data_IF_826109950892
#
_entry.id   IF_826109950892
#
_cell.length_a   1.000
_cell.length_b   1.000
_cell.length_c   1.000
_cell.angle_alpha   90.00
_cell.angle_beta   90.00
_cell.angle_gamma   90.00
#
_symmetry.space_group_name_H-M   'P 1'
#
loop_
_entity.id
_entity.type
_entity.pdbx_description
1 polymer ?
#
# COMPACT_ATOMS: atom_id res chain seq x y z
N UNK A 1 5.88 44.80 -52.67
CA UNK A 1 5.78 43.31 -52.42
C UNK A 1 6.83 42.36 -51.78
N UNK A 2 8.09 43.33 -51.63
CA UNK A 2 9.12 42.84 -50.54
C UNK A 2 8.85 42.70 -49.01
N UNK A 3 7.99 43.82 -48.85
CA UNK A 3 7.71 43.93 -47.50
C UNK A 3 7.09 42.96 -46.59
N UNK A 4 5.69 42.99 -47.47
CA UNK A 4 4.66 41.67 -47.28
C UNK A 4 5.08 40.35 -46.83
N UNK A 5 5.92 39.81 -48.01
CA UNK A 5 7.14 38.76 -47.93
C UNK A 5 7.71 38.68 -46.64
N UNK A 6 8.39 39.83 -46.12
CA UNK A 6 9.09 39.87 -44.97
C UNK A 6 8.50 39.73 -43.50
N UNK A 7 7.22 40.56 -43.65
CA UNK A 7 6.94 40.22 -42.27
C UNK A 7 6.05 38.56 -42.11
N UNK A 8 5.26 37.98 -43.63
CA UNK A 8 5.18 36.72 -43.72
C UNK A 8 6.22 36.04 -42.95
N UNK A 9 7.45 36.23 -43.51
CA UNK A 9 8.35 35.39 -42.53
C UNK A 9 8.34 35.54 -40.98
N UNK A 10 8.81 36.62 -40.71
CA UNK A 10 8.70 37.27 -39.43
C UNK A 10 7.70 36.39 -38.40
N UNK A 11 6.39 35.92 -38.77
CA UNK A 11 5.33 35.72 -38.03
C UNK A 11 5.45 33.97 -38.17
N UNK A 12 5.84 33.13 -39.20
CA UNK A 12 6.13 32.08 -39.13
C UNK A 12 7.59 31.57 -38.35
N UNK A 13 8.41 32.85 -38.20
CA UNK A 13 9.74 32.62 -37.38
C UNK A 13 8.96 32.35 -35.85
N UNK A 14 8.39 33.58 -35.30
CA UNK A 14 7.59 33.45 -33.99
C UNK A 14 6.57 32.37 -33.28
N UNK A 15 5.66 31.86 -34.35
CA UNK A 15 4.98 30.71 -34.66
C UNK A 15 6.05 28.95 -34.04
N UNK A 16 7.19 29.13 -35.09
CA UNK A 16 7.94 27.88 -34.96
C UNK A 16 8.64 28.22 -33.44
N UNK A 17 8.89 29.76 -32.93
CA UNK A 17 9.78 29.73 -31.83
C UNK A 17 8.73 29.23 -30.79
N UNK A 18 7.36 29.73 -30.37
CA UNK A 18 6.18 29.43 -30.03
C UNK A 18 6.33 28.00 -29.55
N UNK A 19 6.40 27.14 -30.69
CA UNK A 19 6.04 25.78 -30.88
C UNK A 19 7.28 24.94 -30.24
N UNK A 20 8.52 25.51 -30.91
CA UNK A 20 9.90 25.25 -29.92
C UNK A 20 9.99 25.06 -28.83
N UNK A 21 8.98 26.12 -27.60
CA UNK A 21 9.14 26.78 -26.51
C UNK A 21 8.00 25.69 -25.71
N UNK A 22 7.07 25.80 -26.12
CA UNK A 22 5.98 24.76 -25.79
C UNK A 22 6.58 22.91 -25.56
N UNK A 23 7.62 22.69 -26.65
CA UNK A 23 7.89 21.42 -26.66
C UNK A 23 9.20 21.19 -25.33
N UNK A 24 9.96 22.71 -24.99
CA UNK A 24 10.99 22.34 -24.21
C UNK A 24 10.06 22.31 -22.69
N UNK A 25 9.34 23.10 -22.67
CA UNK A 25 8.85 23.23 -21.47
C UNK A 25 7.95 22.39 -20.81
N UNK A 26 7.12 21.61 -21.95
CA UNK A 26 6.84 19.93 -21.81
C UNK A 26 7.65 19.02 -21.46
N UNK A 27 9.17 19.11 -22.09
CA UNK A 27 10.05 17.84 -22.01
C UNK A 27 10.57 18.39 -20.13
N UNK A 28 10.92 19.38 -19.89
CA UNK A 28 11.36 19.55 -18.79
C UNK A 28 10.23 19.22 -17.46
N UNK A 29 9.11 19.43 -17.43
CA UNK A 29 8.18 19.07 -16.80
C UNK A 29 8.31 17.43 -16.58
N UNK A 30 8.18 16.60 -17.69
CA UNK A 30 8.23 15.37 -18.19
C UNK A 30 9.26 15.14 -17.23
N UNK A 31 10.86 15.24 -17.43
CA UNK A 31 12.01 14.83 -16.89
C UNK A 31 11.99 14.86 -15.18
N UNK A 32 11.35 15.83 -14.54
CA UNK A 32 11.19 16.44 -13.30
C UNK A 32 10.36 15.09 -13.01
N UNK A 33 8.60 14.77 -13.41
CA UNK A 33 8.23 13.88 -13.39
C UNK A 33 8.54 12.55 -13.18
N UNK A 34 9.15 11.87 -14.43
CA UNK A 34 9.84 11.18 -14.11
C UNK A 34 11.25 10.80 -12.92
N UNK A 35 11.90 11.53 -12.84
CA UNK A 35 12.93 11.38 -11.27
C UNK A 35 11.92 11.57 -9.73
N UNK A 36 10.79 12.37 -10.08
CA UNK A 36 9.98 12.08 -8.52
C UNK A 36 9.13 10.24 -8.94
N UNK A 37 9.18 10.13 -10.24
CA UNK A 37 8.55 8.74 -9.95
C UNK A 37 9.55 7.26 -9.53
N UNK A 38 10.89 7.83 -10.34
CA UNK A 38 11.97 6.70 -9.50
C UNK A 38 12.11 7.07 -8.09
N UNK A 39 12.20 8.53 -7.56
CA UNK A 39 12.12 8.22 -6.36
C UNK A 39 11.31 7.70 -4.93
N UNK A 40 9.97 7.69 -5.83
CA UNK A 40 8.62 6.72 -5.21
C UNK A 40 8.96 5.49 -5.22
N UNK A 41 9.30 4.80 -6.51
CA UNK A 41 9.51 3.56 -6.45
C UNK A 41 11.03 3.47 -5.45
N UNK A 42 11.28 3.90 -5.67
CA UNK A 42 12.75 3.79 -4.47
C UNK A 42 12.09 4.02 -2.90
N UNK A 43 11.02 4.62 -2.63
CA UNK A 43 10.89 4.54 -1.49
C UNK A 43 9.59 3.41 -1.17
N UNK A 44 8.93 2.78 -1.84
CA UNK A 44 8.03 1.67 -2.00
C UNK A 44 8.86 0.39 -1.95
N UNK A 45 9.97 0.80 -2.44
CA UNK A 45 10.89 -0.57 -2.35
C UNK A 45 11.24 -0.79 -0.84
N UNK A 46 11.48 0.23 -0.08
CA UNK A 46 11.75 0.45 1.49
C UNK A 46 10.84 0.02 2.46
N UNK A 47 9.76 0.07 1.70
CA UNK A 47 8.67 -0.22 2.58
C UNK A 47 8.47 -1.26 2.47
N UNK A 48 8.24 -2.33 1.34
CA UNK A 48 8.32 -3.48 0.68
C UNK A 48 9.37 -4.29 1.85
N UNK A 49 10.65 -3.73 2.03
CA UNK A 49 11.59 -4.61 2.99
C UNK A 49 10.68 -4.49 4.10
N UNK A 50 10.56 -3.38 5.00
CA UNK A 50 10.32 -3.48 6.15
C UNK A 50 9.08 -4.01 6.39
N UNK A 51 7.87 -4.10 5.21
CA UNK A 51 7.23 -4.77 5.42
C UNK A 51 7.15 -6.43 5.41
N UNK A 52 8.06 -6.98 5.15
CA UNK A 52 9.05 -8.35 4.70
C UNK A 52 9.82 -8.29 6.40
N UNK A 53 10.29 -7.36 6.85
CA UNK A 53 11.05 -7.75 8.02
C UNK A 53 10.21 -7.91 9.08
N UNK A 54 8.54 -6.69 9.18
CA UNK A 54 7.55 -7.16 9.78
C UNK A 54 6.63 -8.34 10.41
N UNK A 55 6.92 -9.01 9.00
CA UNK A 55 5.98 -10.47 8.36
C UNK A 55 6.97 -11.33 9.11
N UNK A 56 7.96 -11.32 8.69
CA UNK A 56 9.32 -12.08 8.92
C UNK A 56 9.54 -12.27 10.41
N UNK A 57 9.62 -11.30 11.41
CA UNK A 57 9.23 -10.97 12.82
C UNK A 57 7.91 -11.27 13.75
N UNK A 58 6.49 -11.37 11.98
CA UNK A 58 5.52 -11.70 13.21
C UNK A 58 5.56 -13.51 12.54
N UNK A 59 6.51 -13.89 12.04
CA UNK A 59 6.49 -15.56 11.70
C UNK A 59 7.45 -16.30 13.14
N UNK A 60 8.76 -15.47 13.16
CA UNK A 60 9.45 -15.93 14.08
C UNK A 60 8.91 -15.53 15.63
N UNK A 61 8.22 -14.93 15.78
CA UNK A 61 8.01 -14.60 17.08
C UNK A 61 6.88 -15.62 18.02
N UNK A 62 7.73 -16.42 18.81
CA UNK A 62 7.41 -16.77 20.10
C UNK A 62 5.93 -15.42 20.65
N UNK A 63 6.12 -14.24 20.36
CA UNK A 63 5.27 -13.56 20.64
C UNK A 63 4.25 -13.83 20.05
N UNK A 64 3.10 -14.68 19.15
CA UNK A 64 2.45 -14.97 19.09
C UNK A 64 1.79 -15.95 19.69
N UNK A 65 2.49 -16.83 20.96
CA UNK A 65 2.30 -17.67 22.14
C UNK A 65 1.96 -16.81 22.96
N UNK A 66 0.54 -16.30 22.85
CA UNK A 66 0.05 -16.07 23.68
C UNK A 66 -1.66 -15.01 23.22
N UNK A 67 -0.89 -14.24 22.19
CA UNK A 67 -2.20 -14.20 21.36
C UNK A 67 -3.52 -14.73 21.42
N UNK A 68 -4.70 -14.25 21.35
CA UNK A 68 -5.88 -15.04 21.50
C UNK A 68 -6.10 -14.97 19.45
N UNK A 69 -7.13 -15.48 19.34
CA UNK A 69 -6.97 -15.70 17.52
C UNK A 69 -7.68 -14.48 17.10
N UNK A 70 -8.59 -13.97 17.99
CA UNK A 70 -8.97 -12.28 17.65
C UNK A 70 -8.09 -11.30 17.06
N UNK A 71 -7.18 -11.15 18.26
CA UNK A 71 -5.76 -10.57 17.99
C UNK A 71 -4.98 -10.57 16.58
N UNK A 72 -4.63 -12.55 16.56
CA UNK A 72 -3.98 -12.34 14.95
C UNK A 72 -4.58 -12.19 13.92
N UNK A 73 -6.22 -12.12 13.55
CA UNK A 73 -6.74 -11.97 12.77
C UNK A 73 -6.52 -10.39 12.55
N UNK A 74 -6.73 -9.60 13.60
CA UNK A 74 -6.51 -7.73 13.27
C UNK A 74 -5.19 -7.62 12.88
N UNK A 75 -3.85 -8.69 13.64
CA UNK A 75 -2.20 -8.03 13.22
C UNK A 75 -2.43 -8.31 11.73
N UNK A 76 -2.76 -10.20 11.15
CA UNK A 76 -2.57 -10.17 9.57
C UNK A 76 -3.55 -9.30 9.05
N UNK A 77 -4.70 -9.05 9.10
CA UNK A 77 -5.14 -8.38 8.15
C UNK A 77 -4.39 -6.87 7.73
N UNK A 78 -3.82 -6.30 8.91
CA UNK A 78 -3.37 -4.98 8.95
C UNK A 78 -1.85 -5.15 7.64
N UNK A 79 -1.05 -6.09 8.19
CA UNK A 79 0.41 -6.35 7.20
C UNK A 79 -0.70 -6.61 5.53
N UNK A 80 -1.23 -7.89 5.58
CA UNK A 80 -2.32 -8.22 4.21
C UNK A 80 -2.61 -6.81 3.64
N UNK A 81 -3.38 -5.96 3.43
CA UNK A 81 -3.37 -4.78 3.62
C UNK A 81 -2.45 -3.51 3.28
N UNK A 82 -1.29 -3.30 4.18
CA UNK A 82 0.22 -3.35 3.51
C UNK A 82 0.61 -3.54 2.65
N UNK A 83 0.52 -5.00 2.18
CA UNK A 83 1.11 -5.78 1.46
C UNK A 83 0.52 -5.07 -0.01
N UNK A 84 -0.21 -5.67 -0.23
CA UNK A 84 -1.46 -4.95 -0.86
C UNK A 84 -1.78 -3.75 -1.55
N UNK A 85 -1.31 -2.79 -0.49
CA UNK A 85 -1.51 -0.91 -0.98
C UNK A 85 0.04 -1.12 -1.88
N UNK A 86 1.11 -1.63 -0.89
CA UNK A 86 2.42 -1.74 -1.53
C UNK A 86 2.52 -1.87 -2.93
N UNK A 87 2.05 -3.40 -3.14
CA UNK A 87 1.63 -4.22 -4.49
C UNK A 87 1.58 -3.47 -5.71
N UNK A 88 0.26 -2.48 -5.35
CA UNK A 88 -0.55 -2.10 -6.25
C UNK A 88 0.27 -0.74 -6.84
N UNK A 89 1.04 0.09 -5.47
CA UNK A 89 1.20 1.19 -5.81
C UNK A 89 2.71 0.81 -6.67
N UNK A 90 3.34 -0.05 -6.92
CA UNK A 90 4.62 -0.52 -7.28
C UNK A 90 4.33 -0.99 -8.75
N UNK A 91 3.19 -1.70 -8.93
CA UNK A 91 2.57 -2.28 -10.04
C UNK A 91 2.80 -0.56 -10.89
N UNK A 92 1.87 0.43 -10.58
CA UNK A 92 0.98 1.86 -10.94
C UNK A 92 2.40 2.39 -11.66
N UNK A 93 3.26 2.73 -10.49
CA UNK A 93 4.78 3.39 -10.76
C UNK A 93 5.76 2.57 -11.36
N UNK A 94 5.76 1.42 -11.88
CA UNK A 94 6.53 0.58 -12.86
C UNK A 94 5.94 0.84 -14.18
N UNK A 95 4.46 1.25 -14.40
CA UNK A 95 3.89 1.38 -15.80
C UNK A 95 4.39 2.34 -16.15
N UNK A 96 3.93 3.22 -15.06
CA UNK A 96 4.92 4.99 -15.26
C UNK A 96 5.90 4.89 -15.59
N UNK A 97 6.54 4.14 -15.69
CA UNK A 97 8.29 4.08 -15.33
C UNK A 97 8.53 3.78 -17.27
N UNK A 98 7.93 2.37 -17.59
CA UNK A 98 8.09 1.96 -18.96
C UNK A 98 6.76 2.79 -20.10
N UNK A 99 6.01 3.41 -19.44
CA UNK A 99 5.69 4.59 -20.40
C UNK A 99 6.56 5.83 -20.48
N UNK A 100 7.13 6.25 -19.67
CA UNK A 100 8.25 7.42 -20.11
C UNK A 100 9.36 6.85 -20.69
N UNK A 101 9.80 5.72 -20.23
CA UNK A 101 10.76 5.16 -21.33
C UNK A 101 10.76 5.05 -22.55
N UNK A 102 9.56 4.60 -22.84
CA UNK A 102 8.81 4.66 -24.23
C UNK A 102 8.65 6.06 -25.26
N UNK A 103 8.03 6.57 -24.42
CA UNK A 103 7.97 8.10 -24.73
C UNK A 103 9.21 8.99 -24.78
N UNK A 104 10.24 8.44 -24.35
CA UNK A 104 11.21 9.52 -24.83
C UNK A 104 12.28 8.65 -25.41
N UNK A 105 12.44 7.15 -26.07
CA UNK A 105 12.78 6.44 -27.12
C UNK A 105 11.98 7.02 -28.58
N UNK A 106 10.65 7.96 -28.39
CA UNK A 106 9.53 8.06 -29.72
C UNK A 106 10.04 9.09 -29.67
N UNK A 107 10.13 9.50 -29.07
CA UNK A 107 11.06 11.55 -29.13
C UNK A 107 12.64 11.35 -29.79
N UNK A 108 13.39 10.82 -29.23
CA UNK A 108 14.52 10.35 -29.46
C UNK A 108 14.92 10.02 -30.93
N UNK A 109 13.82 9.36 -31.53
CA UNK A 109 13.81 8.61 -33.03
C UNK A 109 13.55 9.57 -34.13
N UNK A 110 12.40 10.88 -33.35
CA UNK A 110 12.43 11.48 -34.80
C UNK A 110 13.56 13.00 -34.94
N UNK A 111 14.57 12.70 -33.83
CA UNK A 111 15.52 14.39 -33.54
C UNK A 111 16.93 13.62 -34.47
N UNK A 112 16.83 12.48 -35.35
CA UNK A 112 18.25 11.98 -36.38
C UNK A 112 17.97 11.90 -37.62
N UNK A 113 17.15 13.07 -37.93
CA UNK A 113 17.91 13.58 -38.86
C UNK A 113 18.71 14.75 -39.29
N UNK A 114 18.91 15.88 -38.16
CA UNK A 114 19.34 16.98 -38.10
C UNK A 114 20.62 16.61 -36.83
N UNK A 115 21.58 16.10 -37.95
CA UNK A 115 23.22 15.67 -37.39
C UNK A 115 23.92 16.30 -36.09
N UNK A 116 22.96 17.30 -35.26
CA UNK A 116 23.57 17.65 -33.42
C UNK A 116 24.11 16.51 -32.64
N UNK A 117 24.91 15.83 -32.98
CA UNK A 117 25.25 14.95 -32.07
C UNK A 117 25.62 14.88 -30.84
N UNK A 118 26.29 16.13 -30.55
CA UNK A 118 27.02 16.86 -29.56
C UNK A 118 26.30 16.98 -27.67
N UNK A 119 25.58 16.35 -27.25
CA UNK A 119 24.87 17.06 -26.15
C UNK A 119 23.51 16.12 -25.45
N UNK A 120 23.85 15.19 -24.96
CA UNK A 120 22.89 14.37 -23.97
C UNK A 120 23.21 12.92 -23.04
N UNK A 121 24.73 13.62 -22.28
CA UNK A 121 25.22 12.88 -21.42
C UNK A 121 24.57 12.06 -20.06
N UNK A 122 23.50 13.33 -19.70
CA UNK A 122 22.24 13.48 -18.55
C UNK A 122 21.27 12.75 -18.90
N UNK A 123 20.58 12.01 -20.10
CA UNK A 123 19.42 11.49 -20.20
C UNK A 123 20.08 9.74 -20.10
N UNK A 124 21.07 9.86 -20.79
CA UNK A 124 21.62 8.39 -21.26
C UNK A 124 21.77 7.71 -19.64
N UNK A 125 21.88 8.23 -18.55
CA UNK A 125 22.01 7.98 -17.25
C UNK A 125 20.68 7.71 -16.74
N UNK A 126 19.83 8.49 -16.80
CA UNK A 126 18.49 8.22 -15.98
C UNK A 126 17.96 6.87 -16.83
N UNK A 127 17.92 6.45 -17.90
CA UNK A 127 17.55 5.43 -19.01
C UNK A 127 18.32 4.38 -18.41
N UNK A 128 19.27 4.19 -17.87
CA UNK A 128 20.29 3.23 -17.12
C UNK A 128 19.40 2.39 -16.22
N UNK A 129 19.27 3.89 -15.09
CA UNK A 129 18.40 3.54 -13.81
C UNK A 129 17.30 2.95 -14.05
N UNK A 130 16.85 3.38 -14.96
CA UNK A 130 14.95 2.36 -15.04
C UNK A 130 15.31 1.23 -15.42
N UNK A 131 16.23 1.03 -16.38
CA UNK A 131 16.26 -0.39 -16.51
C UNK A 131 17.18 -1.35 -15.50
N UNK A 132 18.41 -0.92 -14.82
CA UNK A 132 18.35 -1.12 -13.00
C UNK A 132 17.23 -1.44 -12.21
N UNK A 133 16.42 -0.34 -12.17
CA UNK A 133 15.18 -0.39 -11.20
C UNK A 133 14.10 -1.30 -11.63
N UNK A 134 14.30 -1.97 -12.89
CA UNK A 134 12.54 -2.61 -13.21
C UNK A 134 12.88 -4.06 -12.81
N UNK A 135 14.08 -5.03 -12.87
CA UNK A 135 14.25 -6.38 -11.90
C UNK A 135 14.32 -6.31 -10.75
N UNK A 136 14.85 -5.44 -10.06
CA UNK A 136 14.26 -5.32 -8.79
C UNK A 136 12.74 -5.14 -8.29
N UNK A 137 12.03 -4.44 -9.21
CA UNK A 137 10.69 -3.98 -8.72
C UNK A 137 9.87 -5.59 -9.31
N UNK A 138 9.80 -5.67 -9.99
CA UNK A 138 10.20 -7.25 -10.29
C UNK A 138 10.01 -8.31 -8.85
N UNK A 139 11.13 -8.57 -8.89
CA UNK A 139 11.76 -9.52 -7.77
C UNK A 139 10.60 -9.34 -6.44
N UNK A 140 10.37 -7.85 -5.91
CA UNK A 140 9.75 -7.31 -5.16
C UNK A 140 8.40 -7.76 -5.29
N UNK A 141 7.82 -7.44 -6.06
CA UNK A 141 6.17 -7.80 -6.64
C UNK A 141 6.13 -9.29 -6.39
N UNK A 142 6.89 -10.02 -6.82
CA UNK A 142 7.07 -11.59 -6.84
C UNK A 142 7.21 -12.41 -5.30
N UNK A 143 8.48 -11.44 -4.20
CA UNK A 143 8.60 -11.72 -3.17
C UNK A 143 7.14 -11.55 -2.49
N UNK A 144 5.91 -10.20 -2.65
CA UNK A 144 5.01 -9.47 -2.43
C UNK A 144 3.76 -10.53 -2.21
N UNK A 145 3.96 -11.04 -3.47
CA UNK A 145 2.75 -11.66 -4.21
C UNK A 145 3.37 -13.39 -3.47
N UNK A 146 4.42 -13.88 -3.08
CA UNK A 146 4.63 -14.48 -1.79
C UNK A 146 3.91 -14.94 -0.33
N UNK A 147 4.50 -13.83 0.02
CA UNK A 147 3.86 -13.13 1.29
C UNK A 147 2.60 -12.79 1.61
N UNK A 148 2.09 -12.21 0.39
CA UNK A 148 0.50 -11.84 0.52
C UNK A 148 -0.17 -13.15 0.92
N UNK A 149 0.39 -14.62 0.03
CA UNK A 149 -0.36 -16.04 -0.07
C UNK A 149 -0.19 -16.79 1.16
N UNK A 150 0.77 -16.21 1.88
CA UNK A 150 1.46 -16.79 3.51
C UNK A 150 0.38 -16.24 4.30
N UNK A 151 0.48 -14.61 4.18
CA UNK A 151 -0.60 -14.21 5.05
C UNK A 151 -2.09 -14.56 5.02
N UNK A 152 -2.58 -14.69 3.99
CA UNK A 152 -4.15 -15.39 3.90
C UNK A 152 -4.16 -16.63 4.22
N UNK A 153 -3.29 -17.59 3.81
CA UNK A 153 -3.02 -18.64 5.16
C UNK A 153 -3.07 -18.46 6.32
N UNK A 154 -1.89 -17.88 6.89
CA UNK A 154 -2.15 -17.46 8.07
C UNK A 154 -3.34 -16.88 8.82
N UNK A 155 -4.11 -16.18 8.38
CA UNK A 155 -5.08 -15.81 8.14
C UNK A 155 -6.11 -16.40 8.58
N UNK A 156 -6.20 -17.42 7.26
CA UNK A 156 -7.34 -18.46 7.27
C UNK A 156 -7.21 -19.36 9.16
N UNK A 157 -6.00 -19.92 9.36
CA UNK A 157 -5.70 -20.13 10.59
C UNK A 157 -5.76 -19.39 11.70
N UNK A 158 -5.74 -18.07 12.06
CA UNK A 158 -6.33 -17.26 12.97
C UNK A 158 -7.70 -16.66 13.09
N UNK A 159 -8.92 -17.34 11.97
CA UNK A 159 -9.96 -17.17 11.77
C UNK A 159 -10.40 -18.39 12.35
N UNK A 160 -9.89 -19.85 12.14
CA UNK A 160 -9.88 -21.21 12.65
C UNK A 160 -10.33 -20.93 14.35
N UNK A 161 -9.01 -20.38 14.84
CA UNK A 161 -8.66 -20.21 16.22
C UNK A 161 -9.94 -19.33 16.61
N UNK A 162 -10.30 -18.39 16.42
CA UNK A 162 -11.37 -17.61 17.01
C UNK A 162 -13.17 -18.10 16.42
N UNK A 163 -12.97 -19.34 16.10
CA UNK A 163 -14.34 -19.64 15.94
C UNK A 163 -14.62 -20.90 16.94
N UNK A 164 -12.70 -21.89 17.03
CA UNK A 164 -12.93 -22.49 18.25
C UNK A 164 -13.09 -22.14 19.54
N UNK A 165 -12.43 -20.88 19.93
CA UNK A 165 -12.27 -19.96 21.64
C UNK A 165 -14.25 -19.41 21.27
N UNK A 166 -14.98 -19.58 20.31
CA UNK A 166 -16.54 -19.25 20.80
C UNK A 166 -17.10 -20.34 20.72
N UNK A 167 -16.85 -21.40 20.35
CA UNK A 167 -17.60 -22.61 20.81
C UNK A 167 -17.27 -23.04 22.12
N UNK A 168 -15.88 -22.79 22.93
CA UNK A 168 -15.74 -23.27 24.02
C UNK A 168 -16.40 -22.36 25.04
N UNK A 169 -16.76 -21.18 24.65
CA UNK A 169 -17.65 -19.97 24.98
C UNK A 169 -18.71 -20.51 25.35
N UNK A 170 -19.51 -21.04 24.58
CA UNK A 170 -20.54 -21.72 24.53
C UNK A 170 -21.23 -23.21 25.38
N UNK A 171 -19.97 -23.91 25.68
CA UNK A 171 -20.24 -25.32 26.33
C UNK A 171 -20.30 -24.93 27.67
N UNK A 172 -20.31 -23.50 28.24
CA UNK A 172 -19.82 -23.18 29.79
C UNK A 172 -21.53 -22.71 29.93
N UNK A 173 -22.40 -23.37 30.52
CA UNK A 173 -24.04 -23.24 30.31
C UNK A 173 -23.97 -21.27 31.19
N UNK A 174 -24.74 -20.68 30.86
CA UNK A 174 -24.66 -19.43 31.10
C UNK A 174 -25.13 -19.61 32.73
N UNK A 175 -24.48 -19.28 33.27
CA UNK A 175 -24.71 -19.57 35.26
C UNK A 175 -25.81 -18.87 35.20
N UNK A 176 -27.11 -19.70 35.40
CA UNK A 176 -28.43 -18.65 35.47
C UNK A 176 -28.45 -18.65 37.32
N UNK A 177 -28.30 -17.48 37.73
CA UNK A 177 -28.28 -17.51 39.17
C UNK A 177 -27.81 -18.38 40.01
N UNK A 178 -26.28 -17.95 40.38
CA UNK A 178 -26.27 -17.52 42.21
C UNK A 178 -25.85 -15.76 42.02
N UNK A 179 -26.57 -15.18 42.82
CA UNK A 179 -27.69 -15.37 43.36
C UNK A 179 -27.41 -14.00 44.80
N UNK A 180 -28.24 -13.44 45.09
CA UNK A 180 -28.55 -12.05 45.95
C UNK A 180 -27.56 -11.73 46.44
N UNK A 181 -27.14 -10.43 45.86
CA UNK A 181 -26.72 -9.13 46.79
C UNK A 181 -28.56 -8.30 46.80
N UNK A 182 -29.04 -8.88 48.30
CA UNK A 182 -30.07 -8.20 49.08
C UNK A 182 -29.69 -6.80 49.35
N UNK A 183 -30.32 -5.53 48.20
CA UNK A 183 -29.70 -4.44 48.63
C UNK A 183 -30.93 -4.31 49.13
N UNK A 184 -31.74 -4.38 50.99
CA UNK A 184 -32.31 -4.22 51.82
C UNK A 184 -32.05 -2.75 51.84
N UNK A 185 -33.05 -1.40 51.05
CA UNK A 185 -33.16 -0.41 51.31
C UNK A 185 -33.77 -0.20 52.72
N UNK A 186 -33.33 -0.44 53.98
CA UNK A 186 -33.83 0.52 54.94
C UNK A 186 -34.24 1.46 55.21
N UNK A 187 -35.21 2.27 54.69
CA UNK A 187 -35.67 3.08 54.60
C UNK A 187 -35.73 3.76 56.63
N UNK A 188 -34.66 4.02 56.79
CA UNK A 188 -34.75 5.04 58.54
C UNK A 188 -34.10 6.59 57.91
N UNK A 189 -35.85 7.60 58.76
CA UNK A 189 -35.49 8.57 59.14
C UNK A 189 -35.13 8.25 60.67
N UNK A 190 -34.67 9.30 60.53
CA UNK A 190 -33.98 10.10 61.80
C UNK A 190 -32.73 11.50 62.12
N UNK A 191 -33.51 12.20 62.34
CA UNK A 191 -32.46 13.80 62.29
C UNK A 191 -31.32 13.98 63.07
N UNK A 192 -30.23 14.26 62.30
CA UNK A 192 -29.63 15.11 62.97
C UNK A 192 -29.12 15.18 64.63
N UNK A 193 -28.02 15.92 65.35
CA UNK A 193 -27.00 16.45 64.57
C UNK A 193 -25.52 16.06 65.33
N UNK A 194 -24.37 16.48 64.49
CA UNK A 194 -23.02 17.18 65.31
C UNK A 194 -22.10 16.09 66.13
N UNK A 195 -21.02 15.62 65.88
CA UNK A 195 -19.88 15.78 66.28
C UNK A 195 -18.33 15.75 65.88
N UNK A 196 -17.25 16.12 65.69
CA UNK A 196 -15.75 15.79 65.73
C UNK A 196 -15.86 14.30 66.03
N UNK A 197 -14.67 13.48 65.72
CA UNK A 197 -13.49 12.72 65.93
C UNK A 197 -12.53 12.13 64.76
N UNK A 198 -11.44 12.72 65.07
CA UNK A 198 -9.74 11.67 64.80
C UNK A 198 -10.46 10.24 64.86
N UNK A 199 -9.19 9.60 63.82
CA UNK A 199 -8.14 8.76 64.09
C UNK A 199 -8.92 7.14 64.59
N UNK A 200 -8.13 6.49 63.73
CA UNK A 200 -7.94 4.56 63.85
C UNK A 200 -7.07 4.47 63.02
N UNK A 201 -5.70 4.21 63.32
CA UNK A 201 -4.42 3.21 62.42
C UNK A 201 -5.04 1.68 62.59
N UNK A 202 -5.13 1.32 61.32
CA UNK A 202 -5.25 -0.63 61.26
C UNK A 202 -3.87 -1.05 60.36
N UNK A 203 -3.21 -1.07 61.54
CA UNK A 203 -2.02 -2.00 60.69
C UNK A 203 -2.49 -3.24 59.96
N UNK A 204 -2.06 -3.51 59.07
CA UNK A 204 -1.95 -4.81 58.68
C UNK A 204 -0.49 -5.46 58.49
N UNK A 205 -0.26 -6.41 58.61
CA UNK A 205 1.16 -7.54 58.60
C UNK A 205 2.27 -6.74 57.45
N UNK A 206 3.51 -7.15 57.58
CA UNK A 206 4.58 -7.66 56.78
C UNK A 206 4.53 -8.37 55.81
N UNK A 207 4.68 -8.52 54.53
CA UNK A 207 4.83 -10.10 53.86
C UNK A 207 6.06 -9.47 53.01
N UNK A 208 7.11 -9.84 53.59
CA UNK A 208 8.53 -9.93 52.68
C UNK A 208 8.18 -10.45 51.31
N UNK A 209 8.21 -9.84 50.17
CA UNK A 209 8.64 -10.35 48.66
C UNK A 209 9.23 -9.02 48.07
N UNK A 210 10.84 -9.04 48.30
CA UNK A 210 11.90 -8.21 47.30
C UNK A 210 11.91 -8.77 45.95
N UNK A 211 11.10 -7.80 45.01
CA UNK A 211 11.30 -8.39 43.60
C UNK A 211 10.98 -6.95 42.83
N UNK A 212 11.01 -5.95 43.28
CA UNK A 212 10.67 -4.85 42.96
C UNK A 212 11.22 -4.32 41.84
N UNK A 213 11.23 -4.53 40.60
CA UNK A 213 11.78 -4.20 39.07
C UNK A 213 11.20 -2.48 39.62
N UNK A 214 12.20 -1.78 40.10
CA UNK A 214 12.07 -0.55 39.82
C UNK A 214 11.74 0.02 38.42
N UNK A 215 10.91 0.20 37.58
CA UNK A 215 9.99 0.95 36.70
C UNK A 215 10.63 2.07 36.63
N UNK A 216 11.41 2.83 36.50
CA UNK A 216 11.80 3.75 36.23
C UNK A 216 10.87 4.72 35.04
N UNK A 217 10.01 5.59 35.46
CA UNK A 217 10.00 5.83 34.56
C UNK A 217 10.16 7.16 33.77
N UNK A 218 10.69 7.08 32.32
CA UNK A 218 11.67 7.78 31.71
C UNK A 218 10.97 9.01 31.69
N UNK A 219 11.33 9.92 31.59
CA UNK A 219 11.25 11.65 31.29
C UNK A 219 10.84 11.51 29.69
N UNK A 220 9.97 12.25 28.92
CA UNK A 220 9.19 11.84 27.33
C UNK A 220 11.12 12.41 26.72
N UNK A 221 11.76 13.68 26.89
CA UNK A 221 12.59 14.02 26.29
C UNK A 221 13.73 12.67 26.51
N UNK A 222 13.83 12.03 27.88
CA UNK A 222 15.30 10.69 27.95
C UNK A 222 14.03 9.82 26.96
N UNK A 223 12.86 9.09 26.63
CA UNK A 223 12.46 8.60 25.39
C UNK A 223 12.54 9.07 24.38
N UNK A 224 12.45 9.97 24.16
CA UNK A 224 12.83 10.76 22.18
C UNK A 224 14.11 10.33 22.12
N UNK A 225 15.18 11.09 23.20
CA UNK A 225 16.53 11.05 22.91
C UNK A 225 17.09 9.01 22.90
N UNK A 226 16.22 8.27 23.14
CA UNK A 226 16.36 6.73 22.96
C UNK A 226 16.00 6.37 21.62
N UNK A 227 14.96 7.27 21.82
CA UNK A 227 14.54 6.35 19.59
C UNK A 227 15.57 7.21 18.77
N UNK A 228 15.54 8.61 18.72
CA UNK A 228 16.99 9.20 17.64
C UNK A 228 17.98 8.55 17.70
N UNK A 229 18.89 7.89 19.71
CA UNK A 229 20.14 7.06 18.90
C UNK A 229 19.70 5.74 18.16
N UNK A 230 18.47 4.75 18.34
CA UNK A 230 18.39 3.73 18.30
C UNK A 230 18.12 3.82 16.36
N UNK A 231 17.83 4.88 15.96
CA UNK A 231 17.56 4.80 14.60
C UNK A 231 18.97 5.54 13.84
N UNK A 232 19.83 6.22 14.70
CA UNK A 232 21.30 6.69 14.22
C UNK A 232 22.01 5.99 13.86
N UNK A 233 21.91 4.45 14.42
CA UNK A 233 23.31 3.69 14.57
C UNK A 233 22.95 2.59 13.47
N UNK A 234 22.14 2.31 12.68
CA UNK A 234 21.52 2.24 11.39
C UNK A 234 22.83 2.55 9.60
N UNK A 235 23.21 3.87 9.99
CA UNK A 235 23.51 4.71 8.62
C UNK A 235 24.95 4.43 8.37
N UNK A 236 26.28 3.91 9.35
CA UNK A 236 27.37 3.91 8.94
C UNK A 236 27.94 2.71 8.90
N UNK A 237 27.72 1.72 8.80
CA UNK A 237 28.30 0.44 8.48
C UNK A 237 27.63 -0.34 7.53
N UNK A 238 27.98 -0.03 6.04
CA UNK A 238 27.76 -1.09 4.68
C UNK A 238 28.85 -0.51 3.80
N UNK A 239 30.50 -1.12 3.80
CA UNK A 239 31.74 -0.93 3.38
C UNK A 239 32.13 -2.31 3.30
N UNK A 240 31.85 -2.55 1.77
CA UNK A 240 32.56 -3.67 1.08
C UNK A 240 33.04 -4.57 1.85
N UNK A 241 33.01 -6.16 2.23
CA UNK A 241 33.84 -7.09 2.36
C UNK A 241 33.09 -8.17 1.07
N UNK A 242 33.61 -8.24 -0.78
CA UNK A 242 33.84 -9.49 -1.07
C UNK A 242 34.57 -10.25 -0.55
N UNK A 243 33.65 -11.59 -0.20
CA UNK A 243 34.60 -12.90 0.31
C UNK A 243 34.89 -13.64 -0.65
N UNK A 244 35.93 -14.05 -1.53
CA UNK A 244 35.95 -15.13 -2.14
C UNK A 244 36.47 -16.96 -1.46
N UNK A 245 35.20 -17.75 -1.92
CA UNK A 245 35.09 -19.15 -1.41
C UNK A 245 36.28 -19.82 -2.01
N UNK A 246 37.34 -20.52 -1.63
CA UNK A 246 38.39 -21.63 -2.13
C UNK A 246 37.60 -22.77 -2.46
N UNK A 247 37.89 -23.51 -3.43
CA UNK A 247 37.71 -24.85 -3.63
C UNK A 247 38.12 -25.74 -2.93
N UNK A 248 37.66 -26.70 -2.66
CA UNK A 248 38.56 -27.52 -2.00
C UNK A 248 37.77 -29.17 -1.89
N UNK A 249 38.36 -29.85 -2.71
CA UNK A 249 38.75 -31.37 -3.20
C UNK A 249 38.86 -32.06 -2.06
N UNK A 250 38.20 -32.91 -1.34
CA UNK A 250 38.47 -34.17 -0.41
C UNK A 250 37.85 -35.98 -1.36
N UNK A 251 38.81 -36.50 -1.32
CA UNK A 251 38.47 -38.43 -1.72
C UNK A 251 38.23 -38.68 -0.60
N UNK A 252 37.43 -40.09 -0.46
CA UNK A 252 37.41 -41.76 -0.80
C UNK A 252 37.31 -41.86 0.86
N UNK A 253 36.54 -43.32 0.83
CA UNK A 253 36.60 -43.59 2.46
C UNK A 253 35.29 -44.86 2.10
N UNK A 254 34.56 -45.74 1.17
CA UNK A 254 34.95 -47.53 1.58
C UNK A 254 33.44 -47.87 1.61
N UNK A 255 33.12 -49.03 1.18
CA UNK A 255 31.55 -49.14 0.86
C UNK A 255 31.62 -50.82 1.91
N UNK A 256 30.55 -51.38 2.13
CA UNK A 256 30.30 -52.90 0.95
C UNK A 256 28.50 -52.75 0.98
N UNK A 257 28.02 -53.39 -0.14
CA UNK A 257 28.27 -54.45 -0.75
C UNK A 257 26.74 -55.20 -0.93
N UNK A 258 26.47 -55.48 -1.63
CA UNK A 258 25.76 -56.64 -2.53
C UNK A 258 25.27 -56.44 -3.63
N UNK A 259 25.67 -56.79 -5.06
CA UNK A 259 25.64 -57.98 -5.72
C UNK A 259 23.74 -57.89 -6.48
N UNK A 260 23.03 -57.93 -7.59
CA UNK A 260 24.25 -58.64 -9.02
C UNK A 260 23.72 -57.95 -10.07
N UNK A 261 24.49 -57.37 -11.11
CA UNK A 261 24.73 -58.55 -12.50
C UNK A 261 23.31 -58.28 -13.33
N UNK A 262 23.60 -57.91 -14.51
CA UNK A 262 24.46 -58.23 -15.92
C UNK A 262 24.10 -57.27 -16.79
N UNK A 263 25.59 -56.44 -17.06
CA UNK A 263 26.16 -56.96 -18.47
C UNK A 263 25.46 -56.61 -20.16
N UNK A 264 25.22 -55.66 -21.13
CA UNK A 264 26.47 -56.11 -22.64
C UNK A 264 26.63 -54.69 -22.71
N UNK A 265 27.81 -53.93 -23.15
CA UNK A 265 28.77 -54.47 -24.56
C UNK A 265 28.08 -53.84 -25.59
N UNK A 266 28.27 -52.84 -26.65
CA UNK A 266 29.76 -52.31 -27.22
C UNK A 266 29.67 -51.12 -27.64
N UNK A 267 30.86 -50.35 -27.69
CA UNK A 267 31.36 -49.64 -28.94
C UNK A 267 30.74 -49.37 -29.62
N UNK A 268 30.79 -47.92 -29.78
CA UNK A 268 32.48 -46.68 -30.84
C UNK A 268 31.88 -46.71 -32.41
N UNK A 269 32.10 -45.30 -32.69
CA UNK A 269 32.93 -44.77 -33.53
C UNK A 269 31.93 -43.45 -33.98
N UNK A 270 32.17 -42.74 -33.58
CA UNK A 270 32.55 -41.61 -34.41
C UNK A 270 32.78 -41.50 -36.00
N UNK A 271 32.99 -41.04 -37.73
CA UNK A 271 33.31 -39.71 -37.47
C UNK A 271 32.08 -38.59 -38.25
N UNK A 272 32.39 -37.39 -38.28
CA UNK A 272 32.51 -36.18 -39.34
C UNK A 272 31.64 -36.71 -40.92
N UNK A 273 30.55 -35.53 -40.89
CA UNK A 273 30.29 -35.57 -42.31
C UNK A 273 29.76 -33.93 -42.44
N UNK A 274 30.25 -32.90 -42.72
CA UNK A 274 30.41 -31.94 -43.86
C UNK A 274 28.68 -31.14 -44.00
N UNK A 275 29.19 -29.64 -44.42
CA UNK A 275 27.94 -28.93 -44.95
C UNK A 275 27.68 -29.32 -45.98
N UNK A 276 26.23 -28.99 -46.16
CA UNK A 276 25.43 -28.87 -47.49
C UNK A 276 24.18 -28.07 -47.29
N UNK A 277 24.19 -26.67 -48.16
CA UNK A 277 23.42 -26.12 -48.30
C UNK A 277 22.30 -26.43 -48.90
N UNK A 278 21.11 -26.17 -48.71
CA UNK A 278 19.88 -26.08 -49.74
C UNK A 278 18.90 -25.47 -49.21
N UNK A 279 18.45 -24.15 -49.85
CA UNK A 279 17.17 -23.50 -49.48
C UNK A 279 16.10 -23.79 -49.90
N UNK A 280 14.88 -24.44 -48.40
CA UNK A 280 13.60 -24.68 -49.44
C UNK A 280 12.49 -24.07 -48.48
N UNK A 281 12.59 -22.92 -48.85
CA UNK A 281 11.25 -22.05 -47.68
C UNK A 281 9.73 -22.69 -48.32
N UNK A 282 9.07 -23.10 -46.79
CA UNK A 282 8.29 -23.70 -46.93
C UNK A 282 7.12 -23.15 -47.52
N UNK A 283 6.17 -22.91 -48.66
CA UNK A 283 4.92 -22.25 -48.87
C UNK A 283 4.09 -22.70 -48.03
N UNK A 284 3.59 -21.72 -46.90
CA UNK A 284 2.45 -21.91 -45.91
C UNK A 284 1.36 -21.30 -46.87
N UNK A 285 0.62 -22.58 -47.64
CA UNK A 285 -1.17 -22.41 -48.21
C UNK A 285 -1.49 -21.96 -46.61
N UNK A 286 -2.01 -20.34 -46.73
CA UNK A 286 -2.92 -19.80 -46.34
C UNK A 286 -4.48 -19.98 -46.25
N UNK A 287 -4.67 -20.77 -45.59
CA UNK A 287 -6.73 -20.99 -45.85
C UNK A 287 -7.12 -19.85 -45.12
N UNK A 288 -8.02 -18.69 -46.57
CA UNK A 288 -8.76 -18.09 -45.60
C UNK A 288 -9.82 -19.12 -45.20
N UNK A 289 -9.82 -19.02 -43.66
CA UNK A 289 -11.14 -19.26 -42.66
C UNK A 289 -11.79 -18.00 -42.66
N UNK A 290 -13.09 -17.97 -43.26
CA UNK A 290 -13.97 -16.66 -42.81
C UNK A 290 -14.55 -17.18 -41.20
N UNK A 291 -14.43 -16.38 -40.28
CA UNK A 291 -14.77 -16.71 -39.21
C UNK A 291 -15.75 -15.43 -38.87
N UNK A 292 -17.18 -15.21 -39.76
CA UNK A 292 -18.26 -14.52 -39.42
C UNK A 292 -19.39 -15.15 -38.94
N UNK A 293 -19.40 -16.37 -38.01
CA UNK A 293 -20.43 -16.50 -37.12
C UNK A 293 -20.25 -16.67 -35.77
N UNK A 294 -19.21 -16.78 -35.52
CA UNK A 294 -19.04 -17.43 -33.94
C UNK A 294 -18.82 -15.96 -32.85
N UNK A 295 -18.53 -14.97 -33.87
CA UNK A 295 -18.76 -12.87 -33.15
C UNK A 295 -19.68 -12.84 -32.83
N UNK A 296 -20.84 -13.35 -33.23
CA UNK A 296 -22.23 -13.00 -32.45
C UNK A 296 -22.92 -13.74 -31.25
N UNK A 297 -22.10 -14.91 -31.36
CA UNK A 297 -22.71 -15.50 -29.96
C UNK A 297 -21.64 -14.94 -28.81
N UNK A 298 -20.70 -14.53 -29.23
CA UNK A 298 -19.60 -14.21 -28.16
C UNK A 298 -20.43 -12.61 -27.80
N UNK A 299 -21.00 -11.95 -28.54
CA UNK A 299 -21.07 -10.41 -28.30
C UNK A 299 -22.61 -11.00 -27.64
N UNK A 300 -23.58 -11.78 -27.51
CA UNK A 300 -24.73 -12.26 -26.95
C UNK A 300 -24.27 -12.43 -25.39
N UNK A 301 -23.65 -13.18 -25.49
CA UNK A 301 -23.29 -14.11 -23.65
C UNK A 301 -22.52 -12.93 -23.02
N UNK A 302 -21.53 -11.75 -23.84
CA UNK A 302 -20.98 -10.72 -23.11
C UNK A 302 -21.98 -9.84 -22.68
N UNK A 303 -23.63 -9.17 -23.67
CA UNK A 303 -24.46 -8.35 -23.49
C UNK A 303 -25.00 -9.45 -21.57
N UNK A 304 -25.58 -10.72 -21.65
CA UNK A 304 -26.51 -11.01 -20.84
C UNK A 304 -25.08 -10.94 -19.66
N UNK A 305 -24.12 -11.60 -19.58
CA UNK A 305 -22.93 -10.79 -18.56
C UNK A 305 -23.11 -9.76 -17.69
N UNK A 306 -22.96 -8.97 -18.81
CA UNK A 306 -22.86 -7.33 -18.22
C UNK A 306 -24.30 -6.63 -18.00
N UNK A 307 -25.52 -7.36 -18.34
CA UNK A 307 -26.84 -6.96 -17.34
C UNK A 307 -27.32 -7.81 -16.28
N UNK A 308 -26.40 -9.13 -16.14
CA UNK A 308 -26.56 -9.75 -14.76
C UNK A 308 -25.64 -8.70 -13.90
N UNK A 309 -24.37 -8.55 -13.95
CA UNK A 309 -23.50 -7.91 -13.27
C UNK A 309 -24.35 -6.05 -12.67
N UNK A 310 -24.91 -5.79 -13.95
CA UNK A 310 -25.72 -4.74 -14.03
C UNK A 310 -26.96 -4.92 -12.67
N UNK A 311 -27.39 -6.03 -12.68
CA UNK A 311 -28.43 -6.55 -11.92
C UNK A 311 -27.51 -6.93 -10.77
N UNK A 312 -26.76 -7.07 -10.45
CA UNK A 312 -26.06 -7.44 -9.11
C UNK A 312 -25.45 -6.44 -8.65
N UNK A 313 -24.90 -5.33 -9.33
CA UNK A 313 -24.70 -3.84 -8.66
C UNK A 313 -26.05 -3.01 -7.91
N UNK A 314 -26.95 -3.30 -9.19
CA UNK A 314 -28.38 -2.26 -8.67
C UNK A 314 -28.55 -3.17 -7.29
N UNK A 315 -28.53 -4.09 -7.40
CA UNK A 315 -29.04 -5.06 -6.14
C UNK A 315 -28.05 -4.55 -4.54
N UNK A 316 -26.87 -4.52 -4.98
CA UNK A 316 -25.73 -4.36 -3.99
C UNK A 316 -25.96 -2.92 -3.26
N UNK A 317 -26.13 -2.17 -4.39
CA UNK A 317 -26.66 -0.47 -3.87
C UNK A 317 -27.67 -0.35 -2.54
N UNK A 318 -28.88 -1.88 -3.30
CA UNK A 318 -30.40 -1.61 -2.13
C UNK A 318 -30.00 -1.92 -0.49
N UNK A 319 -28.46 -2.78 -0.34
CA UNK A 319 -28.29 -3.83 0.74
C UNK A 319 -27.76 -2.83 1.26
N UNK A 320 -26.47 -1.74 0.47
CA UNK A 320 -25.71 -0.48 1.32
C UNK A 320 -26.74 0.34 2.54
N UNK A 321 -26.03 0.18 3.88
CA UNK A 321 -26.60 0.42 4.88
C UNK A 321 -26.69 2.20 3.99
N UNK A 322 -28.11 2.61 3.93
CA UNK A 322 -28.81 3.81 3.90
C UNK A 322 -28.21 4.59 5.09
N UNK A 323 -27.59 5.85 4.46
CA UNK A 323 -26.71 6.23 5.61
C UNK A 323 -28.01 6.89 6.28
N UNK A 324 -27.96 7.15 7.79
CA UNK A 324 -29.11 7.91 8.58
C UNK A 324 -28.52 8.70 8.44
N UNK A 325 -29.45 9.57 7.60
CA UNK A 325 -29.38 11.31 8.23
C UNK A 325 -30.43 11.06 9.08
N UNK A 326 -29.68 11.07 10.39
CA UNK A 326 -30.71 11.37 11.53
C UNK A 326 -31.81 12.32 10.75
N UNK A 327 -32.70 12.58 11.07
CA UNK A 327 -33.59 13.72 10.91
C UNK A 327 -33.61 14.92 12.17
N UNK A 328 -32.87 14.91 13.07
CA UNK A 328 -32.29 15.52 14.12
C UNK A 328 -31.28 16.79 13.17
N UNK A 329 -32.00 17.67 12.27
CA UNK A 329 -31.52 18.76 11.86
C UNK A 329 -31.36 19.70 13.39
N UNK A 330 -31.59 19.12 14.53
CA UNK A 330 -31.24 20.38 15.55
C UNK A 330 -29.91 20.17 15.91
N UNK A 331 -29.29 19.67 15.43
CA UNK A 331 -27.76 19.48 15.99
C UNK A 331 -26.51 19.62 14.94
N UNK A 332 -26.58 20.24 13.81
CA UNK A 332 -26.41 21.06 12.66
C UNK A 332 -26.28 22.50 12.81
N UNK A 333 -25.07 22.85 12.85
CA UNK A 333 -24.83 24.50 13.17
C UNK A 333 -25.25 24.83 12.00
N UNK A 334 -26.39 25.90 11.84
CA UNK A 334 -27.03 26.71 10.74
C UNK A 334 -25.83 27.27 9.66
N UNK A 335 -24.81 27.76 10.42
CA UNK A 335 -23.95 28.26 9.72
C UNK A 335 -22.98 27.73 8.61
N UNK A 336 -23.23 25.80 9.05
CA UNK A 336 -22.32 24.69 7.98
C UNK A 336 -23.44 24.82 6.89
N UNK A 337 -22.77 25.31 5.72
CA UNK A 337 -23.25 25.02 4.07
C UNK A 337 -23.19 24.06 3.59
N UNK A 338 -23.81 23.30 3.00
CA UNK A 338 -23.60 21.87 2.04
C UNK A 338 -23.01 22.40 0.94
N UNK A 339 -21.64 21.96 0.40
CA UNK A 339 -21.02 22.16 -0.66
C UNK A 339 -21.61 22.26 -2.01
N UNK A 340 -22.33 20.93 -2.06
CA UNK A 340 -22.83 20.31 -2.98
C UNK A 340 -24.29 20.67 -3.31
N UNK A 341 -25.62 20.93 -2.25
CA UNK A 341 -26.53 21.77 -2.97
C UNK A 341 -26.80 22.70 -2.36
N UNK A 342 -26.15 23.65 -1.27
CA UNK A 342 -26.45 24.86 -0.51
C UNK A 342 -27.36 24.95 0.39
N UNK A 343 -27.45 23.71 1.04
CA UNK A 343 -28.70 23.64 2.21
C UNK A 343 -27.97 23.95 3.47
N UNK A 344 -28.33 24.96 3.91
CA UNK A 344 -27.54 25.45 5.87
C UNK A 344 -28.55 24.37 6.62
N UNK A 345 -26.96 24.52 7.67
CA UNK A 345 -27.76 23.24 8.84
C UNK A 345 -28.69 21.92 8.15
N UNK A 346 -28.45 21.64 7.47
CA UNK A 346 -29.30 20.47 7.00
C UNK A 346 -28.33 18.64 7.44
N UNK A 347 -27.48 19.04 6.49
CA UNK A 347 -26.67 17.72 6.92
C UNK A 347 -25.18 18.23 6.49
N UNK A 348 -23.86 18.00 6.99
CA UNK A 348 -22.48 17.63 6.43
C UNK A 348 -22.69 17.45 4.95
N UNK A 349 -21.12 17.88 4.09
CA UNK A 349 -20.97 17.92 3.00
C UNK A 349 -20.51 16.78 2.37
N UNK A 350 -20.00 15.85 3.52
CA UNK A 350 -19.68 14.34 3.54
C UNK A 350 -21.03 13.49 3.21
N UNK A 351 -22.01 13.65 3.50
CA UNK A 351 -23.31 13.26 3.68
C UNK A 351 -24.73 13.21 3.16
N UNK A 352 -24.10 14.53 1.81
CA UNK A 352 -25.11 15.16 0.68
C UNK A 352 -25.49 14.15 0.09
N UNK A 353 -27.36 13.88 -0.21
CA UNK A 353 -27.42 12.91 -0.77
C UNK A 353 -27.50 13.14 -2.53
N UNK A 354 -27.00 13.99 -2.15
CA UNK A 354 -26.89 14.77 -4.05
C UNK A 354 -25.61 13.75 -4.56
N UNK A 355 -25.74 13.11 -5.64
CA UNK A 355 -24.71 12.37 -6.01
C UNK A 355 -24.46 13.10 -7.13
N UNK A 356 -23.35 14.11 -6.63
CA UNK A 356 -22.52 15.08 -7.76
C UNK A 356 -21.60 13.93 -8.31
N UNK A 357 -20.54 14.37 -9.82
CA UNK A 357 -19.75 13.71 -10.44
C UNK A 357 -18.57 13.73 -9.89
N UNK A 358 -17.71 12.25 -9.39
CA UNK A 358 -16.12 12.64 -8.70
C UNK A 358 -15.32 13.71 -9.27
N UNK A 359 -15.50 14.61 -10.30
CA UNK A 359 -14.67 15.12 -10.86
C UNK A 359 -15.39 16.43 -10.29
N UNK A 360 -16.54 16.90 -10.28
CA UNK A 360 -17.07 18.37 -9.74
C UNK A 360 -17.01 18.57 -8.46
N UNK A 361 -16.35 17.50 -7.83
CA UNK A 361 -15.95 17.25 -6.36
C UNK A 361 -14.37 18.19 -6.02
N UNK A 362 -14.16 18.49 -6.73
CA UNK A 362 -12.68 18.82 -7.04
C UNK A 362 -12.76 20.08 -7.97
N UNK A 363 -13.42 20.14 -8.96
CA UNK A 363 -13.62 21.41 -9.94
C UNK A 363 -14.30 22.86 -9.57
N UNK A 364 -13.88 23.29 -7.94
CA UNK A 364 -14.13 24.28 -7.86
C UNK A 364 -12.95 25.72 -8.04
N UNK A 365 -12.60 25.65 -9.70
CA UNK A 365 -11.93 26.39 -9.85
C UNK A 365 -12.71 27.33 -10.14
N UNK A 366 -13.14 28.19 -9.70
CA UNK A 366 -14.04 29.72 -9.72
C UNK A 366 -14.73 30.52 -9.06
N UNK A 367 -15.15 29.45 -8.04
CA UNK A 367 -15.97 30.38 -6.27
C UNK A 367 -14.81 30.64 -5.71
N UNK A 368 -14.60 32.09 -5.52
CA UNK A 368 -13.60 32.09 -4.50
C UNK A 368 -14.87 32.49 -2.97
N UNK A 369 -14.98 31.23 -2.31
CA UNK A 369 -15.50 31.43 -1.18
C UNK A 369 -14.36 31.84 -0.05
N UNK A 370 -14.70 33.45 0.33
CA UNK A 370 -13.67 33.75 1.31
C UNK A 370 -13.24 32.82 2.41
N UNK A 371 -12.09 32.46 2.33
CA UNK A 371 -11.50 31.38 3.73
C UNK A 371 -11.18 32.47 4.37
N UNK A 372 -12.18 32.52 5.11
CA UNK A 372 -11.84 33.57 6.41
C UNK A 372 -11.45 32.78 7.58
N UNK A 373 -10.27 32.86 7.45
CA UNK A 373 -9.00 32.67 8.50
C UNK A 373 -9.41 33.40 9.59
N UNK A 374 -10.46 32.97 10.52
CA UNK A 374 -10.46 33.49 11.59
C UNK A 374 -9.22 33.56 12.49
N UNK A 375 -7.94 34.20 12.13
CA UNK A 375 -6.90 34.70 12.93
C UNK A 375 -7.32 35.17 14.46
N UNK A 376 -7.53 33.85 15.17
CA UNK A 376 -7.38 34.23 16.45
C UNK A 376 -6.30 34.99 17.26
N UNK A 377 -5.88 36.28 17.54
CA UNK A 377 -5.15 37.32 18.04
C UNK A 377 -4.58 36.43 19.32
N UNK A 378 -3.18 35.90 19.44
CA UNK A 378 -3.01 35.81 20.62
C UNK A 378 -2.72 36.89 21.80
N UNK A 379 -3.83 36.92 22.96
CA UNK A 379 -4.28 37.47 23.71
C UNK A 379 -4.35 37.05 25.13
N UNK A 380 -3.83 37.06 26.04
CA UNK A 380 -4.54 36.94 27.71
C UNK A 380 -5.31 36.06 27.58
N UNK A 381 -5.22 34.76 27.95
CA UNK A 381 -5.69 33.74 29.17
C UNK A 381 -5.82 34.61 30.52
N UNK A 382 -6.89 35.36 31.05
CA UNK A 382 -7.66 35.80 32.02
C UNK A 382 -8.38 34.61 32.23
N UNK A 383 -7.90 34.17 33.71
CA UNK A 383 -8.34 33.13 34.52
C UNK A 383 -9.27 33.77 35.52
N UNK A 384 -10.68 33.83 34.79
CA UNK A 384 -11.79 34.75 35.84
C UNK A 384 -12.36 33.34 36.44
N UNK A 385 -11.53 33.29 37.83
CA UNK A 385 -12.34 32.47 39.07
C UNK A 385 -13.71 32.93 39.42
N UNK A 386 -14.49 32.43 38.72
CA UNK A 386 -16.14 32.95 39.56
C UNK A 386 -16.22 32.04 41.09
N UNK A 387 -16.39 32.89 41.65
CA UNK A 387 -17.67 32.34 42.95
C UNK A 387 -18.89 32.20 42.97
#
# INVERSE_FOLDING_TARGET
>A
MAEKKRAEGKKYQQEFQFLANLRSDTISELEQQRATNLDEIHQYLRKSRQLDDDWTHHLLSTTCAGLGGGELVLRINRLLRGASVIKERLRCLMQRATLFVSVHANMAGTSKTTGEEGKRPEQDKLDERVVDIIPAVVEQLRKLDGNISEMEYELNIAEEMVRSENLQKTDKPPNPLKGHVKVEQKVVKAEVPDEDSQSSKRKLPPSDDDGSRKVKVLSDDEYLSHLIRENSEVDASDGKKETKQPEATRKEGKKPESHEAEKKTSQERHPERKEERSGRQPRIKSKVVRPETDSAKLKKDRMEKLQKDLCELQYGLQLLPRRKITDSTTLIDPAIICVFCNRAGVHFSDSCPVITNGDERYGTEGTTVPFVMFLIPEGECEIVSMR
#
